data_IF_666628398684
#
_entry.id   IF_666628398684
#
_cell.length_a   1.000
_cell.length_b   1.000
_cell.length_c   1.000
_cell.angle_alpha   90.00
_cell.angle_beta   90.00
_cell.angle_gamma   90.00
#
_symmetry.space_group_name_H-M   'P 1'
#
loop_
_entity.id
_entity.type
_entity.pdbx_description
1 polymer ?
#
# COMPACT_ATOMS: atom_id res chain seq x y z
N UNK A 1 1.66 20.74 4.11
CA UNK A 1 0.57 20.39 3.15
C UNK A 1 0.62 19.08 2.86
N UNK A 2 -0.78 19.24 2.16
CA UNK A 2 -1.05 17.39 1.91
C UNK A 2 -0.01 17.02 0.31
N UNK A 3 0.20 15.76 0.00
CA UNK A 3 0.64 15.62 -0.89
C UNK A 3 -0.45 14.80 -2.49
N UNK A 4 -0.08 15.22 -3.18
CA UNK A 4 -0.73 15.44 -4.14
C UNK A 4 -0.47 13.96 -5.42
N UNK A 5 -1.20 13.24 -5.01
CA UNK A 5 -0.88 12.16 -6.19
C UNK A 5 -1.67 11.60 -7.00
N UNK A 6 -1.27 11.48 -8.44
CA UNK A 6 -1.80 11.54 -9.82
C UNK A 6 -0.94 9.93 -10.39
N UNK A 7 -2.00 9.49 -11.15
CA UNK A 7 -2.00 8.38 -12.07
C UNK A 7 -2.88 7.13 -11.06
N UNK A 8 -2.43 6.09 -11.86
CA UNK A 8 -3.32 5.06 -11.43
C UNK A 8 -3.45 4.47 -10.08
N UNK A 9 -2.37 5.17 -9.12
CA UNK A 9 -2.61 5.28 -7.55
C UNK A 9 -3.93 5.67 -7.43
N UNK A 10 -4.81 6.82 -7.71
CA UNK A 10 -5.52 7.28 -7.31
C UNK A 10 -6.84 6.49 -7.31
N UNK A 11 -6.72 5.26 -8.05
CA UNK A 11 -7.94 3.68 -7.89
C UNK A 11 -7.56 3.17 -6.89
N UNK A 12 -6.54 3.11 -6.24
CA UNK A 12 -6.27 2.00 -4.86
C UNK A 12 -6.81 3.02 -3.94
N UNK A 13 -6.35 4.45 -3.73
CA UNK A 13 -6.55 5.95 -2.71
C UNK A 13 -7.94 5.31 -2.36
N UNK A 14 -9.17 5.67 -3.55
CA UNK A 14 -10.44 4.99 -3.79
C UNK A 14 -11.30 3.77 -3.16
N UNK A 15 -9.98 3.25 -3.01
CA UNK A 15 -10.47 1.73 -1.91
C UNK A 15 -10.92 1.98 -0.38
N UNK A 16 -9.62 2.82 -0.09
CA UNK A 16 -9.52 2.96 1.34
C UNK A 16 -10.40 3.20 1.79
N UNK A 17 -10.63 2.84 3.38
CA UNK A 17 -11.76 3.50 4.22
C UNK A 17 -13.47 2.72 3.54
N UNK A 18 -13.17 1.82 2.41
CA UNK A 18 -14.65 1.15 2.59
C UNK A 18 -14.93 0.03 3.24
N UNK A 19 -16.09 -0.65 2.89
CA UNK A 19 -16.24 -1.88 3.94
C UNK A 19 -15.70 -2.86 2.43
N UNK A 20 -15.93 -4.38 3.57
CA UNK A 20 -15.57 -5.60 2.83
C UNK A 20 -16.54 -6.05 2.00
N UNK A 21 -17.83 -5.52 1.79
CA UNK A 21 -19.13 -5.89 0.96
C UNK A 21 -18.80 -5.37 -1.08
N UNK A 22 -18.56 -6.50 -1.72
CA UNK A 22 -18.24 -5.29 -3.08
C UNK A 22 -17.12 -4.85 -3.36
N UNK A 23 -16.01 -5.29 -2.29
CA UNK A 23 -14.88 -5.08 -3.02
C UNK A 23 -14.12 -5.51 -3.93
N UNK A 24 -14.48 -6.92 -4.10
CA UNK A 24 -13.55 -7.69 -5.40
C UNK A 24 -13.65 -6.90 -6.85
N UNK A 25 -15.30 -6.72 -6.80
CA UNK A 25 -15.71 -6.07 -8.08
C UNK A 25 -14.63 -4.67 -8.17
N UNK A 26 -14.52 -4.06 -7.44
CA UNK A 26 -13.69 -2.56 -7.23
C UNK A 26 -11.80 -2.74 -7.63
N UNK A 27 -11.71 -3.82 -6.65
CA UNK A 27 -10.11 -4.31 -7.19
C UNK A 27 -9.89 -5.11 -8.41
N UNK A 28 -10.75 -5.89 -8.88
CA UNK A 28 -10.86 -6.06 -10.68
C UNK A 28 -10.36 -5.20 -11.34
N UNK A 29 -11.44 -3.80 -11.24
CA UNK A 29 -11.58 -2.78 -11.92
C UNK A 29 -9.76 -2.25 -12.00
N UNK A 30 -9.78 -1.98 -10.11
CA UNK A 30 -8.56 -1.13 -10.50
C UNK A 30 -7.37 -1.85 -10.88
N UNK A 31 -6.88 -3.15 -10.90
CA UNK A 31 -6.24 -4.08 -11.59
C UNK A 31 -6.48 -4.59 -12.89
N UNK A 32 -7.59 -3.71 -13.36
CA UNK A 32 -7.75 -4.19 -14.82
C UNK A 32 -7.50 -5.58 -15.23
N UNK A 33 -8.23 -6.77 -14.19
CA UNK A 33 -8.54 -7.92 -14.27
C UNK A 33 -7.53 -8.85 -13.51
N UNK A 34 -6.59 -8.59 -13.42
CA UNK A 34 -4.86 -8.61 -13.03
C UNK A 34 -5.17 -9.63 -12.01
N UNK A 35 -5.86 -9.32 -10.63
CA UNK A 35 -6.80 -9.93 -9.58
C UNK A 35 -7.51 -10.72 -9.55
N UNK A 36 -6.62 -11.98 -9.43
CA UNK A 36 -7.45 -12.88 -9.26
C UNK A 36 -8.17 -13.46 -8.01
N UNK A 37 -8.57 -14.62 -7.74
CA UNK A 37 -8.95 -14.39 -5.91
C UNK A 37 -7.87 -14.34 -5.01
N UNK A 38 -8.16 -13.57 -3.35
CA UNK A 38 -6.98 -13.24 -2.78
C UNK A 38 -6.50 -14.46 -1.91
N UNK A 39 -5.13 -14.72 -1.51
CA UNK A 39 -4.90 -15.54 -0.49
C UNK A 39 -5.39 -14.88 0.70
N UNK A 40 -6.59 -15.74 1.65
CA UNK A 40 -6.79 -14.76 2.46
C UNK A 40 -6.30 -15.39 4.37
N UNK A 41 -5.71 -14.32 5.05
CA UNK A 41 -4.99 -14.73 6.11
C UNK A 41 -6.02 -14.13 7.40
N UNK A 42 -6.81 -14.48 8.27
CA UNK A 42 -7.67 -13.73 9.71
C UNK A 42 -6.50 -14.00 10.40
N UNK A 43 -6.17 -13.01 11.50
CA UNK A 43 -5.75 -12.70 13.02
C UNK A 43 -6.69 -13.05 13.95
N UNK A 44 -6.59 -14.12 14.50
CA UNK A 44 -7.12 -14.81 15.82
C UNK A 44 -7.59 -13.35 16.78
N UNK A 45 -9.02 -13.45 17.02
CA UNK A 45 -9.57 -12.63 18.24
C UNK A 45 -8.43 -12.23 19.40
N UNK A 46 -8.46 -13.42 19.43
CA UNK A 46 -6.77 -13.49 21.34
C UNK A 46 -6.29 -12.60 21.24
N UNK A 47 -5.52 -11.86 20.04
CA UNK A 47 -4.33 -11.53 19.63
C UNK A 47 -4.89 -10.23 19.46
N UNK A 48 -6.41 -9.46 19.04
CA UNK A 48 -6.29 -8.11 18.58
C UNK A 48 -7.53 -7.49 20.08
N UNK A 49 -7.97 -8.67 20.70
CA UNK A 49 -9.01 -8.21 21.87
C UNK A 49 -10.21 -8.45 21.70
N UNK A 50 -11.37 -8.14 22.45
CA UNK A 50 -12.84 -8.56 21.80
C UNK A 50 -13.26 -7.88 21.15
N UNK A 51 -14.09 -8.70 19.89
CA UNK A 51 -14.74 -7.82 19.19
C UNK A 51 -13.97 -7.32 17.80
N UNK A 52 -12.83 -7.40 18.06
CA UNK A 52 -11.91 -6.73 16.96
C UNK A 52 -11.26 -8.09 15.85
N UNK A 53 -11.19 -8.18 14.62
CA UNK A 53 -11.38 -8.59 13.64
C UNK A 53 -9.93 -7.94 12.81
N UNK A 54 -8.88 -8.82 12.44
CA UNK A 54 -7.69 -8.48 11.26
C UNK A 54 -8.11 -9.45 9.92
N UNK A 55 -7.82 -9.38 9.02
CA UNK A 55 -7.29 -10.51 8.02
C UNK A 55 -6.82 -9.64 7.18
N UNK A 56 -5.81 -10.31 5.85
CA UNK A 56 -5.09 -9.78 5.02
C UNK A 56 -5.17 -10.41 3.90
N UNK A 57 -5.64 -10.07 2.86
CA UNK A 57 -6.35 -10.35 1.25
C UNK A 57 -5.05 -9.81 0.68
N UNK A 58 -4.39 -11.20 0.40
CA UNK A 58 -3.19 -11.12 -0.91
C UNK A 58 -3.44 -11.30 -2.34
N UNK A 59 -3.27 -10.51 -3.06
CA UNK A 59 -3.35 -10.36 -4.70
C UNK A 59 -1.73 -10.78 -5.31
N UNK A 60 -1.54 -11.82 -5.04
CA UNK A 60 0.14 -12.42 -5.51
C UNK A 60 0.18 -11.91 -7.08
N UNK A 61 -0.42 -11.99 -8.29
CA UNK A 61 -0.98 -11.49 -9.06
C UNK A 61 -0.51 -9.69 -9.76
N UNK A 62 -1.27 -9.79 -8.55
CA UNK A 62 -1.80 -8.10 -8.89
C UNK A 62 -0.92 -7.53 -8.70
N UNK A 63 0.52 -7.63 -7.31
CA UNK A 63 1.22 -7.11 -6.51
C UNK A 63 0.22 -6.18 -5.95
N UNK A 64 -0.58 -6.52 -4.82
CA UNK A 64 -1.69 -6.18 -3.99
C UNK A 64 -1.49 -6.57 -3.06
N UNK A 65 -1.84 -6.50 -1.91
CA UNK A 65 -1.82 -6.24 -0.43
C UNK A 65 -2.96 -5.87 0.32
N UNK A 66 -4.40 -6.52 0.44
CA UNK A 66 -5.07 -5.35 1.51
C UNK A 66 -5.09 -6.26 2.83
N UNK A 67 -5.22 -5.07 4.34
CA UNK A 67 -5.46 -5.14 5.32
C UNK A 67 -7.02 -4.49 5.98
N UNK A 68 -6.86 -5.84 6.48
CA UNK A 68 -9.00 -5.14 6.91
C UNK A 68 -8.51 -5.59 8.78
N UNK A 69 -9.59 -4.27 8.74
CA UNK A 69 -9.97 -4.44 10.36
C UNK A 69 -11.59 -4.11 10.57
N UNK A 70 -12.20 -4.66 11.22
CA UNK A 70 -13.19 -4.84 11.46
C UNK A 70 -14.35 -4.53 9.82
N UNK A 71 -13.75 -5.57 8.80
CA UNK A 71 -14.50 -5.29 7.79
C UNK A 71 -14.07 -3.83 7.06
N UNK A 72 -13.22 -2.89 7.24
CA UNK A 72 -13.06 -2.01 6.72
C UNK A 72 -11.78 -2.49 6.41
N UNK A 73 -11.47 -1.61 4.81
CA UNK A 73 -9.99 -1.61 4.50
C UNK A 73 -9.40 -0.51 5.06
N UNK A 74 -8.06 -0.73 5.78
CA UNK A 74 -7.28 0.46 6.54
C UNK A 74 -5.87 0.09 5.89
N UNK A 75 -4.98 -0.29 5.40
CA UNK A 75 -4.13 -0.51 4.87
C UNK A 75 -4.22 -1.41 3.40
N UNK A 76 -3.67 -0.34 2.31
CA UNK A 76 -3.35 -1.45 0.95
C UNK A 76 -1.62 -0.85 0.52
N UNK A 77 -1.11 -2.24 0.24
CA UNK A 77 0.35 -2.19 -0.19
C UNK A 77 -0.19 -2.67 -1.48
N UNK A 78 0.93 -1.78 -2.30
CA UNK A 78 2.15 -1.97 -3.85
C UNK A 78 2.78 -2.54 -3.72
N UNK A 79 3.24 -3.12 -4.83
CA UNK A 79 4.72 -3.70 -4.69
C UNK A 79 5.40 -3.48 -6.36
N UNK A 80 6.01 -3.11 -5.75
CA UNK A 80 6.85 -2.32 -7.23
C UNK A 80 8.19 -2.94 -8.09
N UNK A 81 8.58 -3.77 -6.89
CA UNK A 81 9.94 -4.56 -7.09
C UNK A 81 10.29 -5.65 -6.49
N UNK A 82 10.69 -7.18 -6.41
CA UNK A 82 11.48 -7.87 -6.02
C UNK A 82 11.61 -7.48 -4.62
N UNK A 83 11.59 -8.03 -3.16
CA UNK A 83 12.59 -7.78 -2.20
C UNK A 83 12.99 -9.33 -1.34
N UNK A 84 13.90 -9.30 -1.58
CA UNK A 84 14.09 -10.36 -0.71
C UNK A 84 14.00 -11.04 0.54
N UNK A 85 13.14 -10.07 1.24
CA UNK A 85 12.79 -10.07 2.72
C UNK A 85 11.60 -10.76 2.72
N UNK A 86 10.83 -11.10 1.63
CA UNK A 86 9.26 -11.64 1.50
C UNK A 86 9.83 -13.05 1.20
N UNK A 87 9.22 -13.58 2.10
CA UNK A 87 9.02 -15.34 1.24
C UNK A 87 8.03 -15.75 -0.03
N UNK A 88 7.34 -14.58 -0.22
CA UNK A 88 5.91 -15.23 -0.80
C UNK A 88 6.37 -13.86 -1.77
N UNK A 89 6.74 -13.76 -3.11
CA UNK A 89 6.88 -12.68 -3.76
C UNK A 89 5.75 -12.45 -4.11
N UNK A 90 5.45 -11.40 -4.55
CA UNK A 90 3.85 -10.50 -4.99
C UNK A 90 5.20 -10.12 -6.15
N UNK A 91 3.97 -10.58 -7.44
CA UNK A 91 4.39 -9.58 -8.53
C UNK A 91 4.60 -8.56 -9.23
N UNK A 92 5.79 -7.71 -9.38
CA UNK A 92 5.57 -6.66 -8.93
C UNK A 92 4.81 -5.69 -10.21
N UNK A 93 4.35 -4.71 -9.99
CA UNK A 93 3.38 -3.72 -10.91
C UNK A 93 3.94 -3.52 -12.45
N UNK A 94 3.56 -4.08 -13.34
CA UNK A 94 4.10 -4.23 -14.47
C UNK A 94 3.91 -2.30 -15.47
N UNK A 95 2.93 -1.88 -14.62
CA UNK A 95 2.99 -0.37 -15.29
C UNK A 95 3.37 0.77 -13.91
N UNK A 96 3.22 2.18 -14.52
CA UNK A 96 3.99 3.57 -13.65
C UNK A 96 3.06 3.72 -12.98
N UNK A 97 3.10 3.39 -11.48
CA UNK A 97 2.42 3.70 -10.50
C UNK A 97 1.67 5.30 -10.45
N UNK A 98 2.21 5.96 -10.58
CA UNK A 98 2.60 7.33 -10.22
C UNK A 98 2.87 8.16 -11.01
N UNK A 99 2.07 9.29 -12.07
CA UNK A 99 2.90 10.05 -12.74
C UNK A 99 4.17 10.54 -12.50
N UNK A 100 4.24 11.08 -11.49
CA UNK A 100 5.68 12.43 -11.42
C UNK A 100 6.84 11.79 -11.22
N UNK A 101 6.68 10.74 -10.55
CA UNK A 101 8.04 9.37 -10.23
C UNK A 101 7.82 7.49 -10.53
N UNK A 102 8.97 7.73 -11.01
CA UNK A 102 8.97 6.07 -11.49
C UNK A 102 8.83 5.27 -10.48
N UNK A 103 8.68 3.74 -10.77
CA UNK A 103 8.06 2.68 -9.93
C UNK A 103 9.76 2.22 -8.93
N UNK A 104 11.00 2.95 -9.58
CA UNK A 104 12.12 2.62 -8.70
C UNK A 104 13.07 4.01 -8.25
N UNK A 105 12.51 5.04 -8.34
CA UNK A 105 12.61 6.42 -7.59
C UNK A 105 13.26 6.00 -6.78
N UNK A 106 14.55 6.92 -6.33
CA UNK A 106 15.52 7.16 -5.32
C UNK A 106 14.70 7.84 -3.98
N UNK A 107 15.29 8.14 -2.95
CA UNK A 107 14.61 8.96 -1.87
C UNK A 107 14.75 10.02 -2.44
N UNK A 108 16.18 10.73 -2.56
CA UNK A 108 15.70 12.29 -2.85
C UNK A 108 14.93 12.65 -4.19
N UNK A 109 14.42 11.84 -5.07
CA UNK A 109 13.28 12.16 -6.12
C UNK A 109 12.23 11.98 -5.84
N UNK A 110 11.61 11.47 -4.67
CA UNK A 110 10.84 11.37 -3.85
C UNK A 110 10.25 13.05 -2.99
N UNK A 111 11.44 13.11 -2.18
CA UNK A 111 11.64 14.30 -1.35
C UNK A 111 10.90 15.86 -2.37
N UNK A 112 11.93 15.55 -3.39
CA UNK A 112 12.03 16.58 -4.66
C UNK A 112 10.82 16.84 -4.88
N UNK A 113 10.41 15.43 -5.34
CA UNK A 113 8.73 15.55 -6.02
C UNK A 113 7.83 16.27 -4.73
N UNK A 114 7.67 15.61 -3.77
CA UNK A 114 6.44 15.71 -2.58
C UNK A 114 6.65 16.50 -1.15
N UNK A 115 7.97 16.94 -1.46
CA UNK A 115 8.53 18.04 -0.38
C UNK A 115 9.16 17.00 0.85
N UNK A 116 9.09 17.45 1.98
CA UNK A 116 10.04 17.00 3.35
C UNK A 116 8.54 16.10 3.68
N UNK A 117 8.86 15.30 3.94
CA UNK A 117 7.89 13.55 4.73
C UNK A 117 7.02 13.87 5.98
N UNK A 118 6.28 13.69 6.45
CA UNK A 118 5.67 13.71 8.05
C UNK A 118 6.49 13.26 8.68
N UNK A 119 6.40 11.98 8.63
CA UNK A 119 7.38 10.86 9.23
C UNK A 119 8.42 10.32 8.40
N UNK A 120 9.23 10.23 9.30
CA UNK A 120 10.50 8.97 8.47
C UNK A 120 10.66 7.77 9.24
N UNK A 121 10.53 6.57 9.16
CA UNK A 121 11.10 5.46 9.39
C UNK A 121 11.60 4.47 9.01
N UNK A 122 11.81 3.65 9.13
CA UNK A 122 12.57 2.43 9.11
C UNK A 122 13.83 1.62 9.79
N UNK A 123 14.24 0.41 9.15
CA UNK A 123 15.08 -0.41 9.70
C UNK A 123 15.88 -1.33 8.98
N UNK A 124 16.99 -1.62 9.78
CA UNK A 124 18.28 -2.19 8.65
C UNK A 124 18.77 -1.49 7.69
N UNK A 125 18.68 -0.29 7.46
CA UNK A 125 19.59 0.69 5.97
C UNK A 125 18.05 0.59 5.23
N UNK A 126 16.99 0.48 5.68
CA UNK A 126 15.55 1.08 4.76
C UNK A 126 15.21 1.56 5.74
N UNK A 127 14.44 2.56 4.34
CA UNK A 127 13.99 3.92 4.60
C UNK A 127 12.21 3.82 4.67
N UNK A 128 11.23 4.60 5.27
CA UNK A 128 10.33 4.75 4.88
C UNK A 128 9.99 6.49 4.94
N UNK A 129 8.79 7.29 3.76
CA UNK A 129 8.72 8.26 3.72
C UNK A 129 6.81 8.08 4.12
N UNK A 130 6.37 8.68 4.79
CA UNK A 130 4.92 9.00 5.02
C UNK A 130 4.67 10.43 4.58
N UNK A 131 4.11 10.51 4.00
CA UNK A 131 3.13 11.62 3.36
C UNK A 131 1.94 11.78 3.77
N UNK A 132 1.09 13.11 4.12
CA UNK A 132 -0.36 13.01 4.34
C UNK A 132 -0.77 13.45 2.98
N UNK A 133 -2.20 12.59 2.84
CA UNK A 133 -3.05 12.65 1.68
C UNK A 133 -4.08 13.73 1.80
N UNK A 134 -4.66 13.44 2.95
CA UNK A 134 -5.84 14.47 3.44
C UNK A 134 -5.89 14.07 5.20
N UNK A 135 -7.46 14.54 5.61
CA UNK A 135 -7.29 14.45 7.15
C UNK A 135 -7.28 13.21 7.70
N UNK A 136 -7.37 12.10 6.84
CA UNK A 136 -8.25 10.59 6.89
C UNK A 136 -6.90 9.66 6.79
N UNK A 137 -6.46 9.85 5.41
CA UNK A 137 -5.31 9.00 4.63
C UNK A 137 -4.19 9.44 4.47
N UNK A 138 -2.67 8.21 4.40
CA UNK A 138 -1.82 8.77 4.47
C UNK A 138 -1.02 7.82 3.35
N UNK A 139 0.08 8.15 2.43
CA UNK A 139 0.54 7.46 2.18
C UNK A 139 2.67 7.13 2.57
N UNK A 140 2.87 5.97 2.32
CA UNK A 140 4.31 5.36 3.09
C UNK A 140 5.13 5.27 1.66
N UNK A 141 5.96 5.43 0.81
CA UNK A 141 6.96 4.99 0.28
C UNK A 141 7.95 4.30 0.82
N UNK A 142 7.89 3.24 0.64
CA UNK A 142 9.15 1.97 1.19
C UNK A 142 10.26 1.91 0.56
N UNK A 143 11.65 2.36 0.96
CA UNK A 143 12.60 2.10 0.35
C UNK A 143 13.44 0.86 0.36
N UNK A 144 14.32 0.36 -0.51
CA UNK A 144 14.96 -1.20 -0.24
C UNK A 144 16.40 -0.08 0.60
N UNK A 145 17.00 -1.85 0.70
CA UNK A 145 18.26 -1.09 2.00
C UNK A 145 19.28 -0.25 0.04
N UNK A 146 18.99 -0.23 -0.83
CA UNK A 146 19.62 0.56 -1.65
C UNK A 146 19.00 2.11 -1.81
N UNK A 147 18.15 2.15 -1.37
CA UNK A 147 17.72 3.62 -1.19
C UNK A 147 16.48 3.39 -2.44
N UNK A 148 16.31 2.28 -3.30
CA UNK A 148 15.62 2.31 -4.57
C UNK A 148 13.75 2.06 -4.10
N UNK A 149 12.89 2.88 -4.85
CA UNK A 149 11.22 2.59 -4.09
C UNK A 149 10.96 1.27 -4.45
N UNK A 150 10.48 0.13 -3.32
CA UNK A 150 10.39 -0.43 -3.64
C UNK A 150 8.78 -1.36 -3.27
N UNK A 151 8.01 -0.58 -2.74
CA UNK A 151 6.66 -0.80 -2.42
C UNK A 151 6.07 0.79 -1.64
N UNK A 152 4.40 0.91 -1.99
CA UNK A 152 3.53 2.09 -1.61
C UNK A 152 2.79 1.57 -0.86
N UNK A 153 2.63 2.13 0.57
CA UNK A 153 1.15 1.69 1.09
C UNK A 153 0.53 2.93 1.48
N UNK A 154 -0.95 2.37 1.33
CA UNK A 154 -1.92 3.47 1.71
C UNK A 154 -2.47 3.29 2.64
N UNK A 155 -2.95 4.34 3.81
CA UNK A 155 -3.64 4.16 5.03
C UNK A 155 -4.66 4.73 5.59
N UNK A 156 -5.48 4.38 6.56
CA UNK A 156 -6.11 5.55 7.49
C UNK A 156 -5.17 5.42 8.62
N UNK A 157 -5.21 7.15 9.19
CA UNK A 157 -4.56 7.54 10.43
C UNK A 157 -5.34 6.82 11.21
N UNK A 158 -6.39 6.77 10.99
CA UNK A 158 -7.56 6.29 12.44
C UNK A 158 -8.46 5.27 11.94
N UNK A 159 -8.88 4.17 12.83
CA UNK A 159 -9.39 2.92 12.26
C UNK A 159 -11.06 3.05 13.05
#
# INVERSE_FOLDING_TARGET
>A
MDAQLDGPITKYIDLIGRGIDGIQERVDKATNGLACEPSIEDTDESFLGVGSTESYWSYYSAGLELQWRNDILVVLSLYLQDDSLYEEPYIPLSYKLLTSISNTASIQEVINTFGDPEFEGGLWGRKNLRYRLDADKFVIFRFNDKGTLWAVQIGLYRV
#
